data_IF_098119500736
#
_entry.id   IF_098119500736
#
_cell.length_a   1.000
_cell.length_b   1.000
_cell.length_c   1.000
_cell.angle_alpha   90.00
_cell.angle_beta   90.00
_cell.angle_gamma   90.00
#
_symmetry.space_group_name_H-M   'P 1'
#
loop_
_entity.id
_entity.type
_entity.pdbx_description
1 polymer ?
#
# COMPACT_ATOMS: atom_id res chain seq x y z
N UNK A 1 -2.40 -19.55 14.51
CA UNK A 1 -3.46 -18.77 14.64
C UNK A 1 -3.96 -18.55 13.89
N UNK A 2 -5.32 -17.98 13.17
CA UNK A 2 -5.60 -18.20 12.10
C UNK A 2 -5.74 -16.96 11.15
N UNK A 3 -4.55 -16.10 10.62
CA UNK A 3 -4.35 -15.12 9.34
C UNK A 3 -5.00 -15.34 8.11
N UNK A 4 -6.29 -15.45 8.01
CA UNK A 4 -7.00 -15.65 6.62
C UNK A 4 -6.60 -14.15 5.48
N UNK A 5 -5.95 -14.28 3.99
CA UNK A 5 -6.29 -13.54 3.31
C UNK A 5 -7.78 -14.20 2.84
N UNK A 6 -8.85 -13.01 3.60
CA UNK A 6 -10.38 -13.14 3.14
C UNK A 6 -10.36 -13.27 1.35
N UNK A 7 -11.61 -14.30 1.08
CA UNK A 7 -11.74 -14.55 -0.13
C UNK A 7 -12.80 -13.18 -0.70
N UNK A 8 -12.37 -11.83 -0.23
CA UNK A 8 -13.09 -10.69 -1.15
C UNK A 8 -12.46 -9.66 -0.26
N UNK A 9 -12.34 -7.78 -0.49
CA UNK A 9 -13.27 -7.05 0.11
C UNK A 9 -14.09 -6.98 1.02
N UNK A 10 -14.60 -5.79 1.60
CA UNK A 10 -15.71 -5.55 2.42
C UNK A 10 -16.00 -4.80 1.72
N UNK A 11 -17.06 -4.17 1.36
CA UNK A 11 -18.07 -3.16 0.72
C UNK A 11 -17.36 -1.50 0.87
N UNK A 12 -16.97 -1.84 2.15
CA UNK A 12 -16.27 -0.49 2.55
C UNK A 12 -14.89 -0.12 2.30
N UNK A 13 -14.07 -1.19 2.73
CA UNK A 13 -12.58 -1.52 1.89
C UNK A 13 -12.99 -1.33 0.69
N UNK A 14 -13.74 -1.93 -0.46
CA UNK A 14 -13.51 -1.62 -1.75
C UNK A 14 -13.68 -0.08 -2.41
N UNK A 15 -15.10 0.31 -1.65
CA UNK A 15 -15.05 1.98 -1.89
C UNK A 15 -13.70 3.20 -1.31
N UNK A 16 -13.16 2.33 -0.16
CA UNK A 16 -11.75 3.09 0.15
C UNK A 16 -10.98 3.16 -1.05
N UNK A 17 -10.62 1.73 -1.30
CA UNK A 17 -9.43 1.48 -2.23
C UNK A 17 -9.56 2.46 -3.20
N UNK A 18 -11.25 2.09 -4.12
CA UNK A 18 -11.61 2.89 -5.13
C UNK A 18 -11.28 4.34 -4.74
N UNK A 19 -11.75 5.09 -4.09
CA UNK A 19 -11.49 6.19 -3.70
C UNK A 19 -10.20 6.59 -3.65
N UNK A 20 -9.14 5.66 -3.33
CA UNK A 20 -7.59 5.69 -3.31
C UNK A 20 -6.77 6.30 -4.58
N UNK A 21 -7.81 5.05 -4.82
CA UNK A 21 -7.22 4.92 -6.75
C UNK A 21 -7.22 5.75 -7.60
N UNK A 22 -8.40 6.82 -7.42
CA UNK A 22 -9.21 7.86 -7.98
C UNK A 22 -8.28 9.29 -7.51
N UNK A 23 -7.97 9.47 -6.34
CA UNK A 23 -7.21 10.21 -5.83
C UNK A 23 -5.84 10.11 -6.76
N UNK A 24 -5.25 8.87 -6.49
CA UNK A 24 -3.98 8.76 -6.67
C UNK A 24 -3.81 9.08 -8.22
N UNK A 25 -5.23 8.60 -9.40
CA UNK A 25 -5.19 9.06 -11.04
C UNK A 25 -4.92 10.54 -11.03
N UNK A 26 -6.01 11.07 -10.35
CA UNK A 26 -6.16 12.56 -10.42
C UNK A 26 -4.53 13.40 -10.03
N UNK A 27 -4.14 12.85 -9.18
CA UNK A 27 -2.30 13.47 -8.87
C UNK A 27 -1.81 12.93 -9.56
N UNK A 28 -1.84 12.06 -10.80
CA UNK A 28 -0.87 11.48 -11.42
C UNK A 28 -1.25 12.39 -12.91
N UNK A 29 -2.22 12.34 -13.46
CA UNK A 29 -2.27 13.56 -14.13
C UNK A 29 -1.51 14.29 -13.93
N UNK A 30 -2.36 15.25 -13.14
CA UNK A 30 -1.60 16.42 -12.90
C UNK A 30 0.13 17.09 -12.63
N UNK A 31 0.65 15.76 -12.49
CA UNK A 31 2.00 16.04 -12.37
C UNK A 31 3.23 15.01 -13.39
N UNK A 32 2.29 14.35 -14.29
CA UNK A 32 2.55 13.78 -15.00
C UNK A 32 3.41 12.52 -15.19
N UNK A 33 3.22 11.74 -13.81
CA UNK A 33 3.74 11.07 -13.49
C UNK A 33 4.33 9.34 -14.26
N UNK A 34 4.98 9.91 -15.31
CA UNK A 34 4.94 8.78 -16.63
C UNK A 34 6.14 7.54 -15.70
N UNK A 35 6.03 6.61 -16.22
CA UNK A 35 6.38 5.34 -15.47
C UNK A 35 6.75 5.25 -14.24
N UNK A 36 5.75 5.89 -13.35
CA UNK A 36 6.00 6.17 -12.44
C UNK A 36 4.71 5.19 -10.89
N UNK A 37 5.02 4.80 -9.84
CA UNK A 37 3.18 5.06 -9.32
C UNK A 37 2.91 5.59 -8.44
N UNK A 38 2.03 6.39 -8.36
CA UNK A 38 1.11 7.03 -7.53
C UNK A 38 0.45 6.48 -6.75
N UNK A 39 0.57 7.01 -5.20
CA UNK A 39 0.38 6.22 -4.61
C UNK A 39 -0.46 7.14 -3.62
N UNK A 40 -2.10 7.21 -2.81
CA UNK A 40 -2.80 7.32 -2.45
C UNK A 40 -2.79 6.35 -1.17
N UNK A 41 -3.27 7.10 0.01
CA UNK A 41 -3.56 6.18 1.07
C UNK A 41 -4.24 6.79 2.39
N UNK A 42 -5.48 5.98 2.58
CA UNK A 42 -6.19 6.53 3.40
C UNK A 42 -6.08 5.95 5.06
N UNK A 43 -6.06 6.55 6.16
CA UNK A 43 -6.04 6.27 7.13
C UNK A 43 -7.47 6.19 8.16
N UNK A 44 -7.98 4.90 8.37
CA UNK A 44 -9.47 4.42 8.93
C UNK A 44 -8.93 3.91 10.10
N UNK A 45 -8.01 4.35 11.31
CA UNK A 45 -7.86 3.79 12.27
C UNK A 45 -8.54 5.14 13.32
N UNK A 46 -8.45 4.89 14.53
CA UNK A 46 -8.90 5.88 15.37
C UNK A 46 -7.41 6.96 15.92
N UNK A 47 -6.07 6.84 15.13
CA UNK A 47 -5.29 7.29 15.83
C UNK A 47 -4.27 7.56 14.43
N UNK A 48 -2.97 8.59 14.72
CA UNK A 48 -2.32 8.80 13.93
C UNK A 48 -1.39 7.62 13.29
N UNK A 49 -1.27 7.35 11.76
CA UNK A 49 -0.57 6.74 11.44
C UNK A 49 0.97 7.49 11.31
N UNK A 50 2.20 6.61 11.76
CA UNK A 50 3.67 7.17 11.56
C UNK A 50 4.60 6.64 10.46
N UNK A 51 4.99 7.06 9.69
CA UNK A 51 6.12 6.16 8.85
C UNK A 51 6.72 5.52 9.41
N UNK A 52 7.58 4.56 9.35
CA UNK A 52 8.24 3.91 9.66
C UNK A 52 9.48 3.25 8.67
N UNK A 53 9.35 3.01 8.22
CA UNK A 53 10.52 1.90 6.58
C UNK A 53 10.06 1.83 5.79
N UNK A 54 10.79 1.86 4.63
CA UNK A 54 10.36 2.11 3.06
C UNK A 54 11.84 0.83 2.60
N UNK A 55 11.15 0.48 1.25
CA UNK A 55 12.51 -0.74 0.45
C UNK A 55 11.99 -0.54 -1.22
N UNK A 56 12.72 -0.08 -1.64
CA UNK A 56 12.82 -0.03 -3.20
C UNK A 56 13.41 -1.27 -3.47
N UNK A 57 12.35 -1.58 -4.17
CA UNK A 57 13.29 -2.59 -5.21
C UNK A 57 13.33 -1.83 -6.47
N UNK A 58 12.88 -1.17 -6.83
CA UNK A 58 13.08 -0.30 -8.10
C UNK A 58 12.62 0.90 -8.72
N UNK A 59 13.13 2.03 -8.72
CA UNK A 59 12.70 2.96 -8.54
C UNK A 59 12.79 3.98 -7.22
N UNK A 60 12.47 4.91 -7.11
CA UNK A 60 12.27 6.14 -5.55
C UNK A 60 11.68 7.15 -5.83
N UNK A 61 11.28 6.98 -4.13
CA UNK A 61 10.41 8.45 -3.98
C UNK A 61 10.75 9.69 -4.41
N UNK A 62 10.28 10.67 -5.05
CA UNK A 62 10.34 12.23 -5.50
C UNK A 62 9.19 13.03 -4.72
N UNK A 63 9.81 14.29 -5.01
CA UNK A 63 9.49 15.25 -4.25
C UNK A 63 9.58 15.64 -2.79
N UNK A 64 8.51 15.64 -1.95
CA UNK A 64 8.75 15.61 -0.23
C UNK A 64 9.03 14.55 0.14
N UNK A 65 9.11 13.46 -0.22
CA UNK A 65 9.19 11.86 -0.11
C UNK A 65 8.08 11.05 0.39
N UNK A 66 8.48 10.32 1.31
CA UNK A 66 6.85 9.31 1.77
C UNK A 66 6.18 10.27 3.30
N UNK A 67 5.12 10.43 3.40
CA UNK A 67 4.14 10.96 4.77
C UNK A 67 4.72 10.60 5.47
N UNK A 68 5.28 11.95 6.44
CA UNK A 68 5.57 11.05 7.96
C UNK A 68 5.11 10.74 8.74
N UNK A 69 3.76 10.95 8.52
CA UNK A 69 1.69 10.82 9.39
C UNK A 69 1.27 10.85 8.42
N UNK A 70 -0.16 10.02 8.75
CA UNK A 70 -1.13 10.01 7.93
C UNK A 70 -2.54 10.10 9.46
N UNK A 71 -2.51 11.59 9.29
CA UNK A 71 -3.49 11.60 10.48
C UNK A 71 -4.91 10.84 10.70
N UNK A 72 -5.75 10.64 11.23
CA UNK A 72 -6.96 10.33 11.32
C UNK A 72 -8.24 10.14 10.09
N UNK A 73 -8.67 9.50 9.68
CA UNK A 73 -9.72 9.48 8.53
C UNK A 73 -8.85 10.58 7.61
N UNK A 74 -8.32 10.66 7.25
CA UNK A 74 -7.12 11.75 6.14
C UNK A 74 -6.66 10.36 5.24
N UNK A 75 -6.28 11.25 4.27
CA UNK A 75 -5.55 10.53 3.24
C UNK A 75 -4.60 11.50 2.92
N UNK A 76 -3.53 10.75 2.46
CA UNK A 76 -2.00 11.28 1.92
C UNK A 76 -1.60 10.17 1.03
N UNK A 77 -0.52 11.29 -0.17
CA UNK A 77 0.07 10.98 -1.43
C UNK A 77 1.32 11.48 -1.51
N UNK A 78 1.96 9.98 -2.31
CA UNK A 78 3.26 10.35 -2.91
C UNK A 78 3.72 9.82 -4.26
N UNK A 79 4.42 10.05 -4.78
CA UNK A 79 5.09 9.14 -6.35
C UNK A 79 6.40 8.83 -6.64
N UNK A 80 6.41 7.74 -6.52
CA UNK A 80 7.18 6.32 -7.10
C UNK A 80 7.34 6.78 -8.10
N UNK A 81 9.09 7.29 -8.93
CA UNK A 81 8.88 7.09 -10.09
C UNK A 81 9.78 5.78 -10.36
N UNK A 82 9.50 5.14 -11.35
CA UNK A 82 9.75 4.33 -11.82
C UNK A 82 10.98 4.15 -12.54
N UNK A 83 12.08 3.23 -12.86
CA UNK A 83 13.40 3.18 -13.20
C UNK A 83 12.92 2.66 -14.67
N UNK A 84 13.91 2.95 -15.74
CA UNK A 84 13.50 2.72 -17.18
C UNK A 84 13.05 1.37 -17.51
N UNK A 85 13.90 0.54 -16.54
CA UNK A 85 13.71 -0.99 -17.01
C UNK A 85 12.22 -1.96 -16.11
N UNK A 86 12.36 -1.48 -15.17
CA UNK A 86 12.39 -2.53 -14.42
C UNK A 86 10.23 -1.46 -13.37
N UNK A 87 10.58 -0.61 -13.96
CA UNK A 87 9.20 0.52 -13.33
C UNK A 87 9.49 0.54 -11.89
N UNK A 88 8.24 1.45 -11.27
CA UNK A 88 8.26 1.36 -9.83
C UNK A 88 8.06 0.29 -8.88
N UNK A 89 8.61 -0.47 -7.99
CA UNK A 89 8.50 -1.58 -7.59
C UNK A 89 9.58 -0.99 -5.91
N UNK A 90 7.89 -0.95 -4.58
CA UNK A 90 8.68 -0.62 -3.59
C UNK A 90 7.72 -1.14 -2.56
N UNK A 91 8.14 -0.85 -1.10
CA UNK A 91 7.05 -1.00 -0.02
C UNK A 91 7.19 0.06 0.98
N UNK A 92 6.34 0.50 1.93
CA UNK A 92 6.31 1.17 3.06
C UNK A 92 5.56 0.31 4.68
N UNK A 93 5.91 1.00 5.23
CA UNK A 93 5.43 0.47 6.91
C UNK A 93 4.95 1.64 7.64
N UNK A 94 3.95 1.77 7.92
CA UNK A 94 3.45 2.63 8.91
C UNK A 94 2.98 2.31 10.41
N UNK A 95 3.07 2.67 11.22
CA UNK A 95 2.76 2.28 12.83
C UNK A 95 1.80 3.09 13.25
N UNK A 96 0.98 2.82 14.37
CA UNK A 96 0.03 3.00 15.14
C UNK A 96 -0.53 2.30 15.93
N UNK A 97 -1.83 2.38 16.52
CA UNK A 97 -2.11 1.43 17.63
C UNK A 97 -3.66 0.83 16.90
N UNK A 98 -4.06 -0.02 17.16
CA UNK A 98 -5.26 -0.90 17.64
C UNK A 98 -6.50 0.01 18.58
N UNK A 99 -7.84 -0.88 18.50
CA UNK A 99 -8.66 -0.20 19.35
C UNK A 99 -8.22 -0.44 21.04
N UNK A 100 -7.74 -1.02 21.10
CA UNK A 100 -6.86 -1.23 22.65
C UNK A 100 -6.05 -0.72 22.67
N UNK A 101 -5.12 0.17 22.60
CA UNK A 101 -4.06 1.39 22.07
C UNK A 101 -2.77 0.13 22.27
N UNK A 102 -2.56 -1.07 21.44
CA UNK A 102 -1.83 -2.16 21.45
C UNK A 102 -0.98 -1.50 20.55
N UNK A 103 0.39 -1.42 20.04
CA UNK A 103 1.52 -0.77 19.06
C UNK A 103 1.37 -1.77 18.04
N UNK A 104 0.60 -1.24 16.43
CA UNK A 104 0.26 -2.10 15.39
C UNK A 104 1.14 -1.77 14.32
N UNK A 105 1.33 -2.53 13.09
CA UNK A 105 1.97 -1.93 11.63
C UNK A 105 1.17 -2.14 10.52
N UNK A 106 1.76 -1.25 9.66
CA UNK A 106 0.58 -1.94 8.17
C UNK A 106 2.06 -1.73 6.85
N UNK A 107 2.18 -2.65 6.23
CA UNK A 107 2.99 -2.92 4.99
C UNK A 107 2.22 -2.91 4.41
N UNK A 108 1.94 -2.00 3.01
CA UNK A 108 1.79 -1.98 1.62
C UNK A 108 3.13 -1.93 1.03
N UNK A 109 2.84 -2.84 0.07
CA UNK A 109 3.98 -2.99 -1.23
C UNK A 109 3.39 -3.01 -2.49
N UNK A 110 3.93 -2.47 -3.42
CA UNK A 110 3.49 -2.55 -5.49
C UNK A 110 4.41 -2.57 -6.09
N UNK A 111 4.27 -2.92 -7.05
CA UNK A 111 4.62 -3.23 -8.17
C UNK A 111 3.87 -2.98 -9.69
N UNK A 112 4.62 -2.40 -10.48
CA UNK A 112 4.21 -0.99 -11.64
C UNK A 112 5.47 -1.27 -12.52
N UNK A 113 5.76 -2.25 -13.68
CA UNK A 113 6.25 -2.80 -14.70
C UNK A 113 6.30 -1.69 -15.57
N UNK A 114 7.43 -1.55 -16.37
CA UNK A 114 7.29 0.04 -17.12
C UNK A 114 6.38 -0.81 -18.34
N UNK A 115 6.29 -1.92 -18.64
CA UNK A 115 5.38 -2.99 -20.14
C UNK A 115 4.62 -3.83 -18.92
N UNK A 116 3.32 -3.34 -18.79
CA UNK A 116 2.35 -3.95 -18.02
C UNK A 116 1.88 -5.90 -19.06
N UNK A 117 2.66 -6.61 -18.67
CA UNK A 117 2.09 -7.69 -19.67
C UNK A 117 1.39 -8.85 -18.46
N UNK A 118 0.96 -10.11 -19.09
CA UNK A 118 -0.41 -10.82 -18.47
C UNK A 118 1.09 -11.52 -17.45
N UNK A 119 1.92 -11.57 -18.17
CA UNK A 119 3.02 -11.98 -17.02
C UNK A 119 3.82 -11.34 -15.80
N UNK A 120 3.98 -9.76 -16.50
CA UNK A 120 4.35 -8.77 -15.77
C UNK A 120 3.43 -8.08 -15.57
N UNK A 121 2.12 -8.13 -14.93
CA UNK A 121 1.14 -7.83 -14.57
C UNK A 121 1.44 -6.59 -13.36
N UNK A 122 0.56 -5.47 -12.93
CA UNK A 122 0.31 -4.56 -11.46
C UNK A 122 0.43 -5.60 -10.58
N UNK A 123 1.00 -5.38 -9.61
CA UNK A 123 0.84 -6.10 -8.16
C UNK A 123 0.61 -5.56 -7.27
N UNK A 124 0.04 -5.61 -5.78
CA UNK A 124 -0.11 -5.46 -4.82
C UNK A 124 0.02 -6.60 -3.38
N UNK A 125 0.93 -6.49 -2.68
CA UNK A 125 0.90 -6.77 -1.31
C UNK A 125 0.58 -5.71 0.10
N UNK A 126 -0.15 -6.98 1.04
CA UNK A 126 -0.53 -5.91 1.83
C UNK A 126 -0.07 -7.10 2.88
N UNK A 127 0.03 -6.39 4.56
CA UNK A 127 0.07 -6.98 5.40
C UNK A 127 -0.14 -6.20 6.60
N UNK A 128 -0.33 -6.76 7.57
CA UNK A 128 -0.62 -5.57 9.51
C UNK A 128 -0.45 -6.95 10.26
N UNK A 129 -0.42 -6.41 11.37
CA UNK A 129 -0.40 -7.10 12.62
C UNK A 129 0.17 -5.87 14.31
N UNK A 130 0.92 -6.90 14.91
CA UNK A 130 1.86 -6.31 16.05
C UNK A 130 2.68 -5.80 15.16
N UNK A 131 2.87 -4.34 15.94
CA UNK A 131 4.29 -3.91 15.54
C UNK A 131 5.74 -4.32 15.65
N UNK A 132 5.73 -5.16 16.30
CA UNK A 132 7.15 -6.27 16.46
C UNK A 132 6.76 -7.48 15.33
N UNK A 133 6.05 -7.60 14.46
CA UNK A 133 6.35 -8.41 13.77
C UNK A 133 7.01 -7.33 12.27
N UNK A 134 7.33 -6.58 12.64
CA UNK A 134 8.23 -5.76 11.19
C UNK A 134 9.11 -4.88 12.20
N UNK A 135 9.77 -5.72 13.00
CA UNK A 135 11.08 -5.22 13.59
C UNK A 135 11.85 -5.53 12.75
N UNK A 136 11.80 -7.18 11.96
CA UNK A 136 12.59 -7.29 11.14
C UNK A 136 12.20 -7.81 10.14
N UNK A 137 12.19 -7.11 8.86
CA UNK A 137 11.52 -7.31 7.69
C UNK A 137 12.02 -7.96 6.85
N UNK A 138 11.78 -9.16 6.51
CA UNK A 138 12.73 -10.22 5.43
C UNK A 138 12.16 -9.67 3.55
N UNK A 139 12.43 -8.47 3.08
CA UNK A 139 12.51 -7.71 2.13
C UNK A 139 11.93 -8.82 1.36
N UNK A 140 12.80 -9.68 0.78
CA UNK A 140 13.01 -10.55 -0.22
C UNK A 140 11.57 -11.76 -0.01
N UNK A 141 11.60 -11.84 1.59
CA UNK A 141 9.96 -12.10 1.66
C UNK A 141 8.80 -11.87 1.15
N UNK A 142 9.05 -10.84 1.42
CA UNK A 142 7.91 -9.38 0.88
C UNK A 142 7.73 -9.42 -0.46
N UNK A 143 8.93 -9.51 -1.05
CA UNK A 143 9.20 -9.92 -2.91
C UNK A 143 8.13 -10.89 -3.13
N UNK A 144 8.86 -11.91 -2.20
CA UNK A 144 8.13 -13.31 -3.27
C UNK A 144 6.76 -13.32 -3.34
N UNK A 145 5.97 -12.58 -2.26
CA UNK A 145 4.76 -12.71 -1.74
C UNK A 145 4.17 -11.43 -3.05
N UNK A 146 4.75 -10.26 -3.66
CA UNK A 146 4.25 -9.51 -4.06
C UNK A 146 4.43 -9.89 -5.39
N UNK A 147 5.36 -10.38 -5.95
CA UNK A 147 5.71 -11.06 -7.23
C UNK A 147 4.70 -12.51 -8.37
N UNK A 148 3.71 -12.69 -6.53
CA UNK A 148 2.47 -13.52 -7.43
C UNK A 148 1.41 -13.18 -6.65
N UNK A 149 1.42 -11.66 -6.08
CA UNK A 149 0.44 -11.13 -5.40
C UNK A 149 -0.62 -10.55 -6.94
N UNK A 150 -2.01 -10.45 -6.54
CA UNK A 150 -3.54 -9.76 -7.34
C UNK A 150 -2.97 -8.19 -7.57
N UNK A 151 -3.98 -7.74 -8.70
CA UNK A 151 -4.21 -6.04 -8.98
C UNK A 151 -4.84 -5.85 -7.48
N UNK A 152 -5.39 -6.58 -6.82
CA UNK A 152 -6.14 -6.21 -5.70
C UNK A 152 -6.16 -6.96 -4.38
N UNK A 153 -5.80 -7.09 -3.17
CA UNK A 153 -5.97 -7.43 -1.93
C UNK A 153 -6.34 -6.77 -0.56
N UNK A 154 -6.71 -7.53 -0.12
CA UNK A 154 -6.84 -7.62 1.65
C UNK A 154 -6.54 -8.29 2.76
N UNK A 155 -6.08 -8.36 4.08
CA UNK A 155 -5.80 -8.55 4.97
C UNK A 155 -6.66 -7.89 6.01
N UNK A 156 -6.60 -9.20 7.07
CA UNK A 156 -7.35 -8.88 8.42
C UNK A 156 -6.58 -10.09 9.10
N UNK A 157 -5.60 -8.57 10.57
CA UNK A 157 -4.70 -9.83 11.54
C UNK A 157 -6.04 -9.74 12.54
N UNK A 158 -6.43 -10.68 12.71
CA UNK A 158 -7.37 -11.31 14.32
C UNK A 158 -7.00 -10.88 15.25
N UNK A 159 -6.05 -11.56 15.39
CA UNK A 159 -5.12 -11.12 16.84
C UNK A 159 -5.11 -9.61 17.34
N UNK A 160 -4.81 -8.77 16.59
CA UNK A 160 -4.82 -7.20 16.16
C UNK A 160 -5.67 -6.24 16.50
N UNK A 161 -6.78 -6.73 15.30
CA UNK A 161 -7.91 -6.77 15.06
C UNK A 161 -7.87 -4.99 13.74
N UNK A 162 -6.59 -5.40 13.31
CA UNK A 162 -6.23 -4.85 12.12
C UNK A 162 -6.70 -5.50 10.81
N UNK A 163 -6.70 -4.43 9.71
CA UNK A 163 -6.94 -4.73 8.29
C UNK A 163 -6.20 -3.43 7.68
N UNK A 164 -6.16 -4.11 6.41
CA UNK A 164 -5.80 -3.18 5.37
C UNK A 164 -5.68 -3.84 3.76
N UNK A 165 -6.81 -2.98 3.02
CA UNK A 165 -6.69 -3.30 1.67
C UNK A 165 -6.19 -2.31 0.58
N UNK A 166 -5.99 -3.00 -0.52
CA UNK A 166 -5.14 -2.11 -1.53
C UNK A 166 -5.57 -2.73 -2.84
N UNK A 167 -5.51 -1.67 -3.43
CA UNK A 167 -5.48 -1.95 -5.10
C UNK A 167 -4.66 -1.09 -5.83
N UNK A 168 -4.23 -1.63 -7.54
CA UNK A 168 -3.07 -0.73 -8.46
C UNK A 168 -3.88 -1.18 -9.64
N UNK A 169 -3.98 -0.17 -10.41
CA UNK A 169 -4.47 0.28 -11.86
C UNK A 169 -3.84 1.15 -12.64
N UNK A 170 -3.39 0.52 -13.79
CA UNK A 170 -2.96 1.62 -14.55
C UNK A 170 -3.74 2.23 -15.85
N UNK A 171 -2.98 3.60 -15.82
CA UNK A 171 -3.39 4.94 -16.64
C UNK A 171 -2.76 5.16 -17.69
N UNK A 172 -2.63 3.78 -18.31
CA UNK A 172 -1.50 3.88 -19.62
C UNK A 172 -0.12 4.80 -19.45
N UNK A 173 -0.10 5.98 -18.77
CA UNK A 173 0.95 6.52 -17.92
C UNK A 173 1.95 6.09 -16.93
N UNK A 174 0.88 5.85 -16.08
CA UNK A 174 2.06 5.82 -14.56
C UNK A 174 0.36 4.60 -13.65
N UNK A 175 0.91 3.66 -13.06
CA UNK A 175 0.09 3.20 -12.10
C UNK A 175 -0.51 4.11 -10.67
N UNK A 176 -1.44 3.90 -10.39
CA UNK A 176 -2.60 4.71 -9.48
C UNK A 176 -2.69 3.10 -8.10
N UNK A 177 -1.96 3.43 -7.00
CA UNK A 177 -2.02 2.60 -5.96
C UNK A 177 -2.99 3.18 -4.97
N UNK A 178 -4.16 2.12 -4.75
CA UNK A 178 -5.15 2.48 -3.56
C UNK A 178 -4.98 2.26 -2.16
N UNK A 179 -4.30 2.60 -1.26
CA UNK A 179 -4.60 1.53 -0.14
C UNK A 179 -5.61 2.45 1.53
N UNK A 180 -5.74 1.23 2.07
CA UNK A 180 -6.74 1.89 3.07
C UNK A 180 -6.33 0.83 4.24
N UNK A 181 -6.04 1.86 5.33
CA UNK A 181 -5.54 1.21 6.66
C UNK A 181 -6.56 1.29 7.47
N UNK A 182 -7.27 -0.13 8.41
CA UNK A 182 -7.98 0.20 9.34
C UNK A 182 -8.41 -0.88 10.44
N UNK A 183 -9.56 -0.93 10.95
CA UNK A 183 -9.76 -1.75 12.63
C UNK A 183 -10.88 -2.98 12.14
N UNK A 184 -10.38 -4.36 12.26
CA UNK A 184 -11.87 -4.84 12.31
C UNK A 184 -12.50 -4.26 13.26
N UNK A 185 -13.57 -4.44 13.11
CA UNK A 185 -14.93 -3.92 14.38
C UNK A 185 -15.66 -5.40 14.96
#
# INVERSE_FOLDING_TARGET
MASTQAMGMTEQQKKSVDEMVEKATNMGVNVQAQNSAVVSMINQTNVSMTFNENHNWSGSVVGTGYPKSIPTKQSRQFIHQGDAKDGSQGAVVYYGSNANGEPCGWLLAWCAPTNVTPTKPNRVYVDCGAQSKFDTISWDTIKAKLDVGPATTNFTDVDTETTIAAGVTSTGSFASVGAAFGLST
#
